data_IF_760422233003
#
_entry.id   IF_760422233003
#
_cell.length_a   1.000
_cell.length_b   1.000
_cell.length_c   1.000
_cell.angle_alpha   90.00
_cell.angle_beta   90.00
_cell.angle_gamma   90.00
#
_symmetry.space_group_name_H-M   'P 1'
#
loop_
_entity.id
_entity.type
_entity.pdbx_description
1 polymer ?
#
# COMPACT_ATOMS: atom_id res chain seq x y z
N UNK A 1 0.99 -46.46 21.34
CA UNK A 1 1.68 -45.44 19.92
C UNK A 1 0.75 -44.60 19.96
N UNK A 2 0.21 -43.18 20.49
CA UNK A 2 -0.68 -42.70 20.26
C UNK A 2 -0.63 -41.50 18.90
N UNK A 3 -1.06 -41.55 17.66
CA UNK A 3 -1.03 -40.87 16.52
C UNK A 3 -1.77 -39.61 16.94
N UNK A 4 -1.44 -38.32 17.10
CA UNK A 4 -1.58 -36.90 16.94
C UNK A 4 -2.40 -36.59 15.11
N UNK A 5 -3.41 -36.52 15.47
CA UNK A 5 -3.53 -36.20 13.74
C UNK A 5 -3.14 -34.97 13.51
N UNK A 6 -2.06 -34.54 11.90
CA UNK A 6 -1.79 -33.40 11.75
C UNK A 6 -3.08 -32.46 11.42
N UNK A 7 -2.89 -31.42 11.74
CA UNK A 7 -4.24 -30.36 11.37
C UNK A 7 -3.40 -29.23 10.41
N UNK A 8 -3.17 -29.82 9.34
CA UNK A 8 -2.92 -29.20 8.46
C UNK A 8 -4.05 -28.35 7.76
N UNK A 9 -4.52 -27.27 8.84
CA UNK A 9 -5.40 -26.39 8.45
C UNK A 9 -4.18 -25.28 8.58
N UNK A 10 -3.26 -25.07 7.69
CA UNK A 10 -2.32 -24.03 7.56
C UNK A 10 -2.81 -22.77 6.78
N UNK A 11 -3.77 -22.27 7.43
CA UNK A 11 -4.46 -20.47 7.14
C UNK A 11 -3.24 -19.86 6.64
N UNK A 12 -2.67 -20.02 5.22
CA UNK A 12 -1.84 -19.21 5.02
C UNK A 12 -2.03 -17.61 4.56
N UNK A 13 -3.16 -17.03 5.62
CA UNK A 13 -3.37 -15.71 6.08
C UNK A 13 -2.70 -15.11 6.37
N UNK A 14 -1.55 -15.41 6.84
CA UNK A 14 -0.70 -14.71 7.97
C UNK A 14 0.54 -14.08 7.24
N UNK A 15 0.85 -15.01 6.16
CA UNK A 15 2.08 -14.19 5.49
C UNK A 15 1.74 -12.83 4.09
N UNK A 16 0.85 -12.90 3.63
CA UNK A 16 0.74 -11.58 3.10
C UNK A 16 0.66 -10.51 3.65
N UNK A 17 -0.41 -10.28 5.18
CA UNK A 17 -0.37 -9.14 5.80
C UNK A 17 1.11 -8.18 6.25
N UNK A 18 2.18 -8.84 6.68
CA UNK A 18 3.82 -8.74 6.66
C UNK A 18 3.89 -7.87 6.05
N UNK A 19 3.61 -8.43 4.86
CA UNK A 19 4.43 -7.84 2.97
C UNK A 19 3.44 -6.30 3.08
N UNK A 20 2.61 -6.62 3.10
CA UNK A 20 1.50 -5.31 2.82
C UNK A 20 1.93 -4.46 3.95
N UNK A 21 2.15 -4.76 4.92
CA UNK A 21 2.23 -3.63 6.19
C UNK A 21 3.16 -3.14 5.84
N UNK A 22 4.43 -4.04 5.61
CA UNK A 22 5.84 -2.99 4.69
C UNK A 22 5.60 -2.53 3.74
N UNK A 23 4.97 -2.77 2.48
CA UNK A 23 5.02 -2.08 1.48
C UNK A 23 4.31 -0.69 1.72
N UNK A 24 3.12 -0.89 2.39
CA UNK A 24 2.35 0.21 2.49
C UNK A 24 3.34 1.18 3.45
N UNK A 25 4.22 0.86 4.53
CA UNK A 25 5.08 1.80 5.46
C UNK A 25 5.50 1.84 4.66
N UNK A 26 7.06 1.73 3.32
CA UNK A 26 7.62 2.05 2.37
C UNK A 26 7.11 3.04 1.30
N UNK A 27 5.98 2.93 1.10
CA UNK A 27 5.11 4.05 -0.03
C UNK A 27 4.61 5.10 0.83
N UNK A 28 4.46 5.19 2.62
CA UNK A 28 3.83 6.15 3.12
C UNK A 28 5.30 6.70 3.49
N UNK A 29 6.02 6.13 3.53
CA UNK A 29 7.57 6.94 4.08
C UNK A 29 8.03 7.45 2.98
N UNK A 30 8.14 6.82 1.48
CA UNK A 30 8.77 7.72 0.70
C UNK A 30 7.42 8.91 -0.08
N UNK A 31 6.48 8.62 0.40
CA UNK A 31 5.51 10.06 0.07
C UNK A 31 5.52 10.90 1.03
N UNK A 32 6.08 10.78 2.46
CA UNK A 32 6.41 11.87 3.14
C UNK A 32 7.56 12.33 3.11
N UNK A 33 8.67 11.94 2.25
CA UNK A 33 10.19 12.12 2.48
C UNK A 33 10.49 12.77 0.83
N UNK A 34 9.04 12.68 0.38
CA UNK A 34 8.78 13.71 -1.18
C UNK A 34 8.60 14.65 -1.04
N UNK A 35 8.21 15.40 0.55
CA UNK A 35 7.80 16.78 0.62
C UNK A 35 7.23 17.42 0.15
N UNK A 36 6.86 17.74 -0.99
CA UNK A 36 6.16 18.02 -1.96
C UNK A 36 4.99 17.74 -2.57
N UNK A 37 3.81 16.85 -1.75
CA UNK A 37 2.51 16.19 -1.31
C UNK A 37 2.42 16.48 -0.18
N UNK A 38 1.31 16.58 0.28
CA UNK A 38 0.41 16.59 1.62
C UNK A 38 0.05 15.33 1.49
N UNK A 39 1.40 14.52 2.55
CA UNK A 39 0.95 12.71 2.53
C UNK A 39 -0.10 12.52 3.87
N UNK A 40 0.31 13.78 4.61
CA UNK A 40 -0.87 13.43 5.94
C UNK A 40 -2.16 13.21 5.75
N UNK A 41 -2.85 14.03 4.44
CA UNK A 41 -4.27 13.24 3.96
C UNK A 41 -4.22 11.98 3.59
N UNK A 42 -3.12 11.76 2.96
CA UNK A 42 -3.14 10.71 1.97
C UNK A 42 -2.67 9.45 2.63
N UNK A 43 -4.03 8.83 2.49
CA UNK A 43 -4.14 6.83 3.01
C UNK A 43 -3.84 6.18 2.06
N UNK A 44 -2.68 4.81 2.42
CA UNK A 44 -1.91 3.90 1.90
C UNK A 44 -3.01 2.69 2.24
N UNK A 45 -3.91 2.20 1.18
CA UNK A 45 -4.62 0.97 1.39
C UNK A 45 -3.47 -0.22 0.20
N UNK A 46 -3.82 -1.50 1.04
CA UNK A 46 -3.76 -2.54 0.39
C UNK A 46 -4.64 -3.26 0.07
N UNK A 47 -4.87 -3.63 -1.54
CA UNK A 47 -6.05 -4.22 -1.83
C UNK A 47 -5.74 -5.20 -2.68
N UNK A 48 -5.42 -6.67 -2.49
CA UNK A 48 -4.70 -8.06 -3.06
C UNK A 48 -3.36 -7.59 -3.75
N UNK A 49 -3.31 -7.65 -4.50
CA UNK A 49 -1.98 -7.23 -5.45
C UNK A 49 -2.01 -5.60 -5.58
N UNK A 50 -2.52 -4.82 -5.09
CA UNK A 50 -2.74 -3.42 -5.63
C UNK A 50 -2.59 -2.54 -4.86
N UNK A 51 -1.68 -1.14 -4.86
CA UNK A 51 -1.89 -0.32 -3.79
C UNK A 51 -2.43 0.80 -4.24
N UNK A 52 -3.91 1.08 -3.01
CA UNK A 52 -5.01 1.85 -3.45
C UNK A 52 -4.08 3.40 -2.73
N UNK A 53 -4.01 4.76 -3.60
CA UNK A 53 -3.68 6.11 -2.58
C UNK A 53 -4.90 6.43 -2.55
N UNK A 54 -5.72 6.63 -0.93
CA UNK A 54 -6.55 7.13 -0.87
C UNK A 54 -6.58 8.34 -0.18
N UNK A 55 -7.51 9.90 -0.04
CA UNK A 55 -6.99 10.74 0.56
C UNK A 55 -7.41 11.96 -0.21
N UNK A 56 -6.99 13.31 0.34
CA UNK A 56 -7.27 14.45 -0.75
C UNK A 56 -5.85 14.95 -0.57
N UNK A 57 -5.62 15.52 -2.20
CA UNK A 57 -4.91 16.58 -2.18
C UNK A 57 -4.93 17.71 -2.83
N UNK A 58 -4.34 18.95 -3.03
CA UNK A 58 -4.15 20.13 -3.28
C UNK A 58 -4.46 20.42 -4.45
N UNK A 59 -3.26 19.67 -5.27
CA UNK A 59 -3.03 19.69 -6.47
C UNK A 59 -2.72 18.59 -7.40
N UNK A 60 -3.59 18.62 -8.57
CA UNK A 60 -3.57 17.78 -9.36
C UNK A 60 -2.27 16.86 -9.71
N UNK A 61 -1.26 17.96 -9.87
CA UNK A 61 0.20 17.27 -10.10
C UNK A 61 0.47 16.48 -8.80
N UNK A 62 0.50 16.58 -7.66
CA UNK A 62 0.29 15.72 -6.52
C UNK A 62 -0.24 14.44 -6.81
N UNK A 63 -1.51 14.07 -7.31
CA UNK A 63 -1.58 12.75 -7.38
C UNK A 63 -0.68 12.29 -8.34
N UNK A 64 -0.51 12.62 -9.32
CA UNK A 64 0.61 12.25 -10.47
C UNK A 64 1.89 11.57 -9.69
N UNK A 65 2.58 12.36 -9.38
CA UNK A 65 3.80 12.68 -8.38
C UNK A 65 3.51 11.18 -7.51
N UNK A 66 2.32 10.74 -6.63
CA UNK A 66 1.94 10.13 -4.76
C UNK A 66 2.34 9.21 -5.99
N UNK A 67 1.62 8.49 -7.22
CA UNK A 67 1.52 7.94 -8.20
C UNK A 67 2.91 7.21 -8.52
N UNK A 68 3.45 7.89 -9.13
CA UNK A 68 4.50 7.53 -9.61
C UNK A 68 5.90 7.33 -8.39
N UNK A 69 5.55 7.82 -7.12
CA UNK A 69 6.61 7.10 -5.98
C UNK A 69 5.87 5.90 -5.51
N UNK A 70 4.83 5.55 -5.26
CA UNK A 70 4.09 4.12 -5.23
C UNK A 70 4.58 3.57 -6.10
N UNK A 71 4.52 3.49 -7.42
CA UNK A 71 5.02 2.64 -8.61
C UNK A 71 6.25 2.74 -8.49
N UNK A 72 7.38 3.14 -7.81
CA UNK A 72 8.64 3.34 -7.74
C UNK A 72 8.58 2.15 -7.07
N UNK A 73 8.21 1.88 -5.84
CA UNK A 73 7.80 0.45 -4.98
C UNK A 73 7.30 -0.28 -5.22
N UNK A 74 6.35 -0.54 -5.75
CA UNK A 74 5.50 -1.85 -6.09
C UNK A 74 5.52 -2.04 -7.17
N UNK A 75 5.95 -1.35 -8.11
CA UNK A 75 5.86 -1.80 -9.42
C UNK A 75 4.49 -1.14 -10.50
N UNK A 76 4.87 -0.54 -11.51
CA UNK A 76 4.30 0.12 -12.50
C UNK A 76 2.94 -0.69 -12.84
N UNK A 77 1.68 -0.01 -12.63
CA UNK A 77 0.24 -0.58 -12.80
C UNK A 77 0.06 -1.23 -12.17
N UNK A 78 0.72 -1.35 -10.82
CA UNK A 78 -0.12 -2.04 -9.65
C UNK A 78 -0.75 -0.86 -8.51
N UNK A 79 -0.68 0.71 -9.07
CA UNK A 79 -1.36 1.78 -8.67
C UNK A 79 -2.29 1.88 -8.56
N UNK A 80 -3.49 2.05 -8.28
CA UNK A 80 -4.46 2.91 -7.77
C UNK A 80 -4.77 4.50 -7.31
N UNK A 81 -4.99 5.17 -8.13
CA UNK A 81 -5.12 6.43 -7.59
C UNK A 81 -6.70 7.03 -7.14
N UNK A 82 -6.77 6.92 -5.90
CA UNK A 82 -8.21 7.05 -5.49
C UNK A 82 -8.26 8.77 -4.36
N UNK A 83 -7.27 9.36 -5.18
CA UNK A 83 -7.48 10.97 -4.44
C UNK A 83 -8.34 12.05 -4.96
N UNK A 84 -8.63 12.48 -4.49
CA UNK A 84 -10.11 13.41 -4.58
C UNK A 84 -9.16 14.86 -4.05
N UNK A 85 -9.66 15.69 -5.33
CA UNK A 85 -9.60 17.44 -4.51
C UNK A 85 -10.34 18.25 -3.79
N UNK A 86 -9.60 18.43 -2.85
CA UNK A 86 -10.13 19.43 -1.50
C UNK A 86 -10.13 20.69 -2.92
#
# INVERSE_FOLDING_TARGET
MLGFPAFTGHEESGRQGHSDAATRASVESALHAAGDIEAADIIVSISGAYVVLEGFVRRRGDVERAVEIAESIVGRGHVRGRLLRR
#
